data_IF_705059599184
#
_entry.id   IF_705059599184
#
_cell.length_a   1.000
_cell.length_b   1.000
_cell.length_c   1.000
_cell.angle_alpha   90.00
_cell.angle_beta   90.00
_cell.angle_gamma   90.00
#
_symmetry.space_group_name_H-M   'P 1'
#
loop_
_entity.id
_entity.type
_entity.pdbx_description
1 polymer ?
#
# COMPACT_ATOMS: atom_id res chain seq x y z
N UNK A 1 -5.61 -12.69 -5.81
CA UNK A 1 -4.62 -11.83 -5.33
C UNK A 1 -3.66 -13.00 -5.89
N UNK A 2 -3.42 -14.61 -5.49
CA UNK A 2 -2.67 -15.44 -5.89
C UNK A 2 -2.38 -16.03 -6.75
N UNK A 3 -3.36 -15.98 -7.66
CA UNK A 3 -2.84 -16.43 -8.76
C UNK A 3 -1.99 -15.47 -9.75
N UNK A 4 -2.39 -14.25 -9.49
CA UNK A 4 -1.51 -12.60 -10.12
C UNK A 4 -0.22 -13.06 -9.95
N UNK A 5 -0.01 -13.01 -8.43
CA UNK A 5 1.30 -13.37 -7.90
C UNK A 5 2.64 -14.61 -8.75
N UNK A 6 1.58 -15.78 -8.82
CA UNK A 6 1.87 -16.84 -9.61
C UNK A 6 2.38 -16.58 -10.92
N UNK A 7 1.60 -15.71 -11.64
CA UNK A 7 1.38 -15.42 -13.02
C UNK A 7 2.82 -14.14 -13.47
N UNK A 8 3.28 -13.48 -12.38
CA UNK A 8 4.17 -12.10 -12.45
C UNK A 8 5.60 -13.04 -11.98
N UNK A 9 5.65 -13.46 -10.91
CA UNK A 9 6.66 -14.56 -10.69
C UNK A 9 7.36 -15.50 -11.52
N UNK A 10 6.05 -15.87 -12.38
CA UNK A 10 6.69 -17.10 -13.41
C UNK A 10 6.68 -16.73 -14.64
N UNK A 11 6.66 -15.35 -15.00
CA UNK A 11 6.66 -14.75 -16.12
C UNK A 11 7.95 -13.48 -15.73
N UNK A 12 8.57 -12.97 -14.68
CA UNK A 12 9.00 -11.98 -14.50
C UNK A 12 9.01 -10.55 -15.00
N UNK A 13 7.26 -10.62 -14.40
CA UNK A 13 6.79 -8.98 -15.19
C UNK A 13 6.62 -8.22 -14.04
N UNK A 14 6.91 -6.72 -14.55
CA UNK A 14 7.14 -5.70 -13.92
C UNK A 14 5.64 -5.62 -13.66
N UNK A 15 5.10 -5.38 -12.51
CA UNK A 15 3.33 -5.05 -12.26
C UNK A 15 3.20 -3.88 -11.29
N UNK A 16 2.42 -3.26 -11.51
CA UNK A 16 1.89 -2.00 -10.77
C UNK A 16 0.24 -2.52 -10.45
N UNK A 17 -0.09 -2.77 -8.84
CA UNK A 17 -1.34 -3.21 -8.19
C UNK A 17 -1.58 -1.75 -7.92
N UNK A 18 -3.07 -1.13 -8.14
CA UNK A 18 -4.07 -0.25 -7.20
C UNK A 18 -4.71 -0.60 -6.54
N UNK A 19 -4.97 -0.47 -5.60
CA UNK A 19 -5.85 -0.83 -4.40
C UNK A 19 -6.39 -0.08 -3.19
N UNK A 20 -7.35 0.37 -3.10
CA UNK A 20 -8.14 0.97 -2.38
C UNK A 20 -7.72 0.46 -0.48
N UNK A 21 -7.19 -0.74 -0.27
CA UNK A 21 -6.91 -1.67 0.80
C UNK A 21 -5.66 -1.78 1.12
N UNK A 22 -5.08 -1.22 2.47
CA UNK A 22 -3.64 -1.06 3.02
C UNK A 22 -3.63 -2.58 2.63
N UNK A 23 -4.33 -3.43 3.48
CA UNK A 23 -4.13 -4.95 3.83
C UNK A 23 -3.76 -5.81 2.35
N UNK A 24 -4.85 -5.53 1.19
CA UNK A 24 -3.96 -5.96 -0.24
C UNK A 24 -2.97 -5.20 -0.63
N UNK A 25 -2.20 -3.85 -0.10
CA UNK A 25 -1.18 -3.64 -0.57
C UNK A 25 -0.24 -3.29 -0.02
N UNK A 26 0.02 -4.59 1.24
CA UNK A 26 0.91 -4.90 2.26
C UNK A 26 1.01 -6.12 1.53
N UNK A 27 0.25 -7.02 1.30
CA UNK A 27 0.09 -8.10 1.03
C UNK A 27 0.85 -8.83 -0.52
N UNK A 28 1.36 -7.75 -1.13
CA UNK A 28 1.67 -7.73 -2.75
C UNK A 28 2.86 -7.07 -2.87
N UNK A 29 4.02 -7.46 -3.38
CA UNK A 29 4.78 -6.30 -3.93
C UNK A 29 5.65 -5.92 -3.41
N UNK A 30 6.90 -5.41 -3.59
CA UNK A 30 8.10 -5.02 -2.88
C UNK A 30 8.20 -3.55 -2.69
N UNK A 31 7.64 -2.81 -3.03
CA UNK A 31 6.98 -1.09 -2.84
C UNK A 31 5.63 -1.02 -3.17
N UNK A 32 5.36 0.22 -1.87
CA UNK A 32 4.33 0.64 -1.89
C UNK A 32 4.61 2.29 -1.73
N UNK A 33 3.37 2.20 -3.09
CA UNK A 33 3.24 3.83 -2.99
C UNK A 33 1.59 4.48 -2.46
N UNK A 34 1.53 5.42 -1.77
CA UNK A 34 0.48 5.51 -1.34
C UNK A 34 0.22 7.34 -2.00
N UNK A 35 -1.28 7.37 -2.45
CA UNK A 35 -1.05 8.54 -3.62
C UNK A 35 -2.55 9.60 -2.95
N UNK A 36 -2.26 10.89 -2.72
CA UNK A 36 -3.14 11.65 -2.24
C UNK A 36 -3.45 13.18 -2.74
N UNK A 37 -4.45 13.40 -3.32
CA UNK A 37 -4.83 14.49 -3.91
C UNK A 37 -3.95 15.27 -5.18
N UNK A 38 -3.05 13.66 -6.20
CA UNK A 38 -2.29 13.87 -6.89
C UNK A 38 -0.71 14.12 -6.36
N UNK A 39 -0.66 13.79 -5.44
CA UNK A 39 1.13 14.13 -4.81
C UNK A 39 1.35 12.73 -4.02
N UNK A 40 2.20 12.41 -3.79
CA UNK A 40 2.72 10.80 -3.54
C UNK A 40 2.93 11.20 -2.01
N UNK A 41 2.01 11.00 -0.92
CA UNK A 41 2.28 11.12 0.37
C UNK A 41 2.83 9.94 1.25
N UNK A 42 3.03 8.47 0.75
CA UNK A 42 3.95 7.53 0.81
C UNK A 42 4.70 6.95 -0.48
N UNK A 43 6.10 6.72 0.41
CA UNK A 43 6.90 6.04 -0.94
C UNK A 43 7.70 4.87 -0.13
N UNK A 44 7.70 3.84 0.42
CA UNK A 44 7.93 2.36 0.93
C UNK A 44 8.73 1.56 0.27
N UNK A 45 9.80 1.51 0.02
CA UNK A 45 9.95 -0.26 -0.22
C UNK A 45 11.19 -0.98 0.40
N UNK A 46 11.28 -2.05 -0.31
CA UNK A 46 12.28 -3.29 0.49
C UNK A 46 11.83 -3.77 2.30
N UNK A 47 12.93 -3.85 2.76
CA UNK A 47 12.89 -3.88 4.20
C UNK A 47 12.09 -3.36 4.88
N UNK A 48 12.00 -1.90 4.48
CA UNK A 48 11.18 -0.89 5.26
C UNK A 48 9.52 -1.27 5.09
N UNK A 49 9.43 -1.66 4.23
CA UNK A 49 7.86 -2.22 3.36
C UNK A 49 7.73 -3.71 3.85
N UNK A 50 8.61 -4.38 4.23
CA UNK A 50 8.29 -5.68 4.19
C UNK A 50 7.79 -6.01 6.31
N UNK A 51 8.48 -5.00 6.84
CA UNK A 51 8.26 -5.17 7.94
C UNK A 51 6.80 -4.00 8.53
N UNK A 52 6.10 -3.89 7.56
CA UNK A 52 5.10 -2.26 7.57
C UNK A 52 3.68 -3.56 8.27
N UNK A 53 3.28 -2.96 8.96
CA UNK A 53 1.79 -3.15 9.41
C UNK A 53 1.00 -2.46 8.38
N UNK A 54 -0.60 -2.83 8.97
CA UNK A 54 -1.70 -1.64 8.70
C UNK A 54 -1.77 -0.42 9.49
N UNK A 55 -1.81 -0.69 10.68
CA UNK A 55 -1.60 0.57 11.15
C UNK A 55 -0.06 1.19 11.45
N UNK A 56 0.73 0.89 10.58
CA UNK A 56 1.91 1.86 10.07
C UNK A 56 1.69 2.56 9.56
N UNK A 57 0.59 2.15 8.39
CA UNK A 57 0.90 2.82 6.87
C UNK A 57 -0.07 4.06 7.84
N UNK A 58 -1.63 4.00 8.17
CA UNK A 58 -2.02 4.68 8.67
C UNK A 58 -1.81 6.06 9.69
N UNK A 59 -0.60 5.70 10.46
CA UNK A 59 0.26 6.43 11.06
C UNK A 59 0.74 7.55 10.31
N UNK A 60 1.33 6.88 9.47
CA UNK A 60 2.00 7.48 8.38
C UNK A 60 1.43 8.56 7.60
N UNK A 61 0.14 7.84 7.06
CA UNK A 61 -0.89 8.57 6.43
C UNK A 61 -1.27 9.66 6.95
N UNK A 62 -1.56 9.77 8.05
CA UNK A 62 -2.58 10.76 8.84
C UNK A 62 -1.82 12.03 9.39
N UNK A 63 -0.54 11.06 9.43
CA UNK A 63 0.89 12.75 9.42
C UNK A 63 1.01 13.38 8.48
N UNK A 64 0.61 12.98 7.34
CA UNK A 64 0.89 13.25 6.11
C UNK A 64 0.09 14.42 5.56
N UNK A 65 -0.85 13.86 6.49
CA UNK A 65 -2.25 14.82 6.19
C UNK A 65 -2.93 16.07 7.24
N UNK A 66 -2.54 15.64 7.91
CA UNK A 66 -2.50 16.75 9.15
C UNK A 66 -3.82 16.93 10.24
N UNK A 67 -4.76 15.86 9.53
CA UNK A 67 -6.52 15.80 9.81
C UNK A 67 -6.25 14.84 10.73
N UNK A 68 -6.95 14.76 11.50
CA UNK A 68 -7.23 13.03 12.36
C UNK A 68 -8.32 12.45 11.67
N UNK A 69 -7.93 11.14 11.27
CA UNK A 69 -8.08 10.55 10.40
C UNK A 69 -10.43 10.51 10.11
N UNK A 70 -10.83 11.04 9.30
CA UNK A 70 -12.19 10.68 9.01
C UNK A 70 -12.21 9.95 7.68
N UNK A 71 -11.41 8.80 8.04
CA UNK A 71 -11.87 7.59 6.70
C UNK A 71 -11.59 6.45 6.84
N UNK A 72 -12.35 5.80 7.89
CA UNK A 72 -12.47 4.75 7.95
C UNK A 72 -13.14 3.74 6.92
N UNK A 73 -13.61 4.72 5.94
CA UNK A 73 -13.79 3.90 4.81
C UNK A 73 -12.79 3.02 3.90
N UNK A 74 -11.39 3.37 4.14
CA UNK A 74 -10.53 2.67 3.75
C UNK A 74 -9.94 1.64 4.54
N UNK A 75 -10.16 1.22 5.40
CA UNK A 75 -10.70 -0.36 6.15
C UNK A 75 -11.42 -1.05 5.30
N UNK A 76 -12.42 -0.78 5.01
CA UNK A 76 -13.95 -1.55 4.71
C UNK A 76 -14.01 -1.98 3.08
N UNK A 77 -13.23 -2.90 2.65
CA UNK A 77 -14.13 -4.03 1.65
C UNK A 77 -13.29 -5.34 1.41
#
# INVERSE_FOLDING_TARGET
IDLTKRIVDEFDLIVMMVTHSMKDALACGDRTVMLHQGEIVLDVAGEQRANMQVPDLLDMFSKVRGEELADDSLLLN
#
